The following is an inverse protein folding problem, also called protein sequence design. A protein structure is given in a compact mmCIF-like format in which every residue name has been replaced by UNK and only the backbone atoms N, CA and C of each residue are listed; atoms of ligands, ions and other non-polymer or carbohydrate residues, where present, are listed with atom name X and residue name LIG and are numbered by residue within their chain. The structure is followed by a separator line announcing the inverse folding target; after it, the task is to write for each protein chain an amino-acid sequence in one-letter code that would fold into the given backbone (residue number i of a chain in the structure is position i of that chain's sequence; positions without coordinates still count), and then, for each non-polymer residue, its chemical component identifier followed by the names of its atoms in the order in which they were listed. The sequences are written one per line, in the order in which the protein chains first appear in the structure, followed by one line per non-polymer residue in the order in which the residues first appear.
data_IF_327980425655
#
_entry.id   IF_327980425655
#
_cell.length_a   1.000
_cell.length_b   1.000
_cell.length_c   1.000
_cell.angle_alpha   90.00
_cell.angle_beta   90.00
_cell.angle_gamma   90.00
#
_symmetry.space_group_name_H-M   'P 1'
#
loop_
_entity.id
_entity.type
_entity.pdbx_description
1 polymer ?
#
# COMPACT_ATOMS: atom_id res chain seq x y z
N UNK A 1 9.26 5.23 53.07
CA UNK A 1 8.34 5.18 52.35
C UNK A 1 7.57 5.67 51.26
N UNK A 2 7.82 5.73 50.11
CA UNK A 2 7.56 6.04 48.73
C UNK A 2 7.31 5.19 47.66
N UNK A 3 6.07 4.35 47.65
CA UNK A 3 6.04 3.44 46.66
C UNK A 3 4.80 3.37 46.26
N UNK A 4 3.95 4.23 46.40
CA UNK A 4 2.56 4.53 45.63
C UNK A 4 2.94 5.10 44.38
N UNK A 5 1.90 5.13 43.62
CA UNK A 5 1.51 5.51 42.14
C UNK A 5 1.12 6.89 42.53
N UNK A 6 2.23 7.81 41.52
CA UNK A 6 1.63 8.84 41.38
C UNK A 6 -0.03 9.59 41.47
N UNK A 7 -0.54 10.90 41.82
CA UNK A 7 -1.78 10.71 41.56
C UNK A 7 -2.52 10.67 39.87
N UNK A 8 -1.05 11.32 39.10
CA UNK A 8 -1.32 11.24 37.89
C UNK A 8 -1.24 9.51 37.44
N UNK A 9 -0.51 8.70 37.85
CA UNK A 9 -0.75 7.00 37.86
C UNK A 9 -1.81 7.05 37.78
N UNK A 10 -2.29 6.99 39.18
CA UNK A 10 -3.95 6.42 39.68
C UNK A 10 -5.13 7.03 38.82
N UNK A 11 -5.26 8.14 38.56
CA UNK A 11 -6.27 8.91 37.53
C UNK A 11 -6.07 7.95 36.14
N UNK A 12 -4.50 7.84 35.67
CA UNK A 12 -4.59 6.88 34.37
C UNK A 12 -4.84 5.52 34.54
N UNK A 13 -4.82 4.64 35.84
CA UNK A 13 -5.35 3.45 35.64
C UNK A 13 -6.55 3.04 36.07
N UNK A 14 -7.35 4.05 36.92
CA UNK A 14 -8.65 4.33 37.06
C UNK A 14 -9.60 4.70 36.08
N UNK A 15 -8.82 5.58 35.02
CA UNK A 15 -9.95 5.44 33.19
C UNK A 15 -9.18 4.36 32.78
N UNK A 16 -8.11 3.18 32.46
CA UNK A 16 -8.35 2.08 32.40
C UNK A 16 -9.00 1.41 32.85
N UNK A 17 -9.73 0.92 33.65
CA UNK A 17 -11.07 0.18 34.24
C UNK A 17 -10.36 -0.65 35.72
N UNK A 18 -8.99 0.15 36.03
CA UNK A 18 -8.68 -0.43 37.36
C UNK A 18 -9.76 -0.06 38.78
N UNK A 19 -10.24 -0.53 39.19
CA UNK A 19 -11.12 -0.21 40.93
C UNK A 19 -9.56 0.38 42.23
N UNK A 20 -10.25 0.68 43.20
CA UNK A 20 -9.44 1.28 43.65
C UNK A 20 -9.05 -0.02 44.85
N UNK A 21 -9.69 -1.09 45.30
CA UNK A 21 -9.25 -2.41 45.62
C UNK A 21 -8.12 -3.21 45.01
N UNK A 22 -8.40 -2.95 43.77
CA UNK A 22 -6.94 -3.88 42.53
C UNK A 22 -5.65 -3.08 42.66
N UNK A 23 -6.04 -1.46 42.48
CA UNK A 23 -4.52 -0.80 42.43
C UNK A 23 -4.46 -0.78 44.49
N UNK A 24 -4.61 -0.97 45.45
CA UNK A 24 -4.44 -1.30 46.67
C UNK A 24 -3.45 -2.82 46.65
N UNK A 25 -3.82 -3.96 46.12
CA UNK A 25 -3.52 -5.41 45.96
C UNK A 25 -2.34 -5.49 44.99
N UNK A 26 -1.96 -4.62 43.95
CA UNK A 26 -1.30 -4.22 43.14
C UNK A 26 0.65 -3.43 43.84
N UNK A 27 0.10 -2.45 44.52
CA UNK A 27 0.86 -1.95 45.69
C UNK A 27 1.56 -3.02 47.13
N UNK A 28 0.50 -3.90 47.45
CA UNK A 28 0.80 -5.37 47.91
C UNK A 28 1.48 -6.04 47.22
N UNK A 29 1.37 -6.38 46.22
CA UNK A 29 2.10 -7.04 45.34
C UNK A 29 3.82 -6.49 44.43
N UNK A 30 4.23 -5.20 45.34
CA UNK A 30 5.18 -4.62 44.65
C UNK A 30 4.89 -3.93 43.28
N UNK A 31 3.65 -3.55 42.71
CA UNK A 31 3.61 -3.22 41.76
C UNK A 31 2.70 -1.60 41.55
N UNK A 32 3.98 -0.55 42.42
CA UNK A 32 4.10 0.77 43.33
C UNK A 32 4.23 1.50 41.81
N UNK A 33 4.51 1.45 40.54
CA UNK A 33 5.05 2.52 39.61
C UNK A 33 4.79 2.15 38.52
N UNK A 34 4.92 2.98 37.31
CA UNK A 34 5.08 2.21 35.74
C UNK A 34 5.75 1.83 35.55
N UNK A 35 7.26 1.82 36.01
CA UNK A 35 8.09 0.59 36.30
C UNK A 35 8.23 -0.86 36.21
N UNK A 36 7.40 -1.10 37.84
CA UNK A 36 6.81 -2.18 38.19
C UNK A 36 6.32 -2.70 36.80
N UNK A 37 5.01 -2.38 36.17
CA UNK A 37 4.50 -3.19 34.92
C UNK A 37 5.53 -3.81 33.96
N UNK A 38 6.97 -3.07 33.81
CA UNK A 38 7.33 -3.89 32.79
C UNK A 38 8.30 -5.22 33.50
N UNK A 39 8.08 -5.12 34.34
CA UNK A 39 8.59 -6.88 34.99
C UNK A 39 7.17 -7.87 34.91
N UNK A 40 6.43 -7.28 34.91
CA UNK A 40 4.81 -8.14 34.79
C UNK A 40 5.11 -8.71 32.84
N UNK A 41 5.22 -7.11 32.38
CA UNK A 41 5.62 -7.98 31.05
C UNK A 41 4.43 -8.28 29.90
N UNK A 42 3.89 -9.14 30.28
CA UNK A 42 2.34 -9.63 29.62
C UNK A 42 1.06 -9.70 30.44
N UNK A 43 0.35 -9.53 29.59
CA UNK A 43 -1.32 -9.62 29.76
C UNK A 43 -1.40 -11.19 30.30
N UNK A 44 -1.29 -11.82 30.48
CA UNK A 44 -1.68 -13.10 30.84
C UNK A 44 -0.57 -13.23 32.39
N UNK A 45 0.65 -12.80 32.93
CA UNK A 45 1.21 -12.39 34.24
C UNK A 45 0.47 -11.19 34.89
N UNK A 46 -0.20 -10.20 34.21
CA UNK A 46 -0.75 -9.30 34.98
C UNK A 46 -2.47 -10.55 35.34
N UNK A 47 -3.12 -10.95 34.94
CA UNK A 47 -3.92 -11.84 34.99
C UNK A 47 -3.56 -12.72 35.80
N UNK A 48 -2.63 -13.66 35.68
CA UNK A 48 -2.08 -14.24 37.02
C UNK A 48 -2.00 -13.13 38.04
N UNK A 49 -1.79 -12.68 38.22
CA UNK A 49 -1.62 -11.91 39.92
C UNK A 49 -2.83 -10.98 39.93
N UNK A 50 -3.74 -11.03 38.95
CA UNK A 50 -5.68 -10.42 39.19
C UNK A 50 -6.28 -11.23 38.82
N UNK A 51 -6.70 -12.42 39.15
CA UNK A 51 -7.46 -13.33 38.27
C UNK A 51 -9.16 -12.74 37.96
N UNK A 52 -9.47 -11.84 38.86
CA UNK A 52 -10.89 -10.87 38.74
C UNK A 52 -10.82 -9.95 37.25
N UNK A 53 -9.72 -10.19 37.26
CA UNK A 53 -9.11 -8.56 36.02
C UNK A 53 -9.87 -8.78 34.86
N UNK A 54 -10.19 -7.92 34.18
CA UNK A 54 -11.16 -8.16 32.70
C UNK A 54 -9.65 -8.25 31.85
N UNK A 55 -9.62 -9.32 30.93
CA UNK A 55 -8.54 -9.25 30.58
C UNK A 55 -7.98 -7.78 28.99
N UNK A 56 -9.25 -6.76 28.89
CA UNK A 56 -9.20 -5.71 27.80
C UNK A 56 -8.84 -4.68 28.54
N UNK A 57 -9.18 -5.11 30.21
CA UNK A 57 -8.75 -3.88 31.23
C UNK A 57 -6.85 -4.24 31.51
N UNK A 58 -6.74 -5.62 31.70
CA UNK A 58 -5.29 -5.86 31.69
C UNK A 58 -4.47 -5.76 30.42
N UNK A 59 -4.55 -5.17 29.25
CA UNK A 59 -4.25 -4.83 27.73
C UNK A 59 -4.00 -3.26 27.69
N UNK A 60 -5.22 -2.80 28.48
CA UNK A 60 -5.37 -1.03 28.39
C UNK A 60 -4.06 -0.69 29.36
N UNK A 61 -4.18 -1.81 30.26
CA UNK A 61 -3.16 -0.99 31.57
C UNK A 61 -1.76 -1.14 31.07
N UNK A 62 -1.19 -2.55 30.40
CA UNK A 62 -0.12 -2.36 29.83
C UNK A 62 0.18 -1.73 28.52
N UNK A 63 -0.22 -1.55 27.99
CA UNK A 63 -0.11 -0.78 26.80
C UNK A 63 0.01 0.45 26.80
N UNK A 64 -0.37 1.30 28.29
CA UNK A 64 -0.09 2.55 28.94
C UNK A 64 1.61 2.34 29.35
N UNK A 65 1.46 1.10 30.38
CA UNK A 65 2.55 1.28 31.28
C UNK A 65 3.65 0.53 30.69
N UNK A 66 3.83 -0.39 29.69
CA UNK A 66 5.24 -0.49 28.66
C UNK A 66 5.36 0.07 27.78
N UNK A 67 6.76 0.90 27.96
CA UNK A 67 6.94 1.47 26.42
C UNK A 67 7.18 0.87 25.38
N UNK A 68 6.02 0.59 24.00
CA UNK A 68 6.42 0.21 22.64
C UNK A 68 8.09 0.13 22.78
N UNK A 69 8.63 -0.53 23.25
CA UNK A 69 10.24 -0.38 22.57
C UNK A 69 10.06 -0.98 21.37
N UNK A 70 11.01 -0.23 20.24
CA UNK A 70 11.13 -0.03 18.90
C UNK A 70 11.79 -1.30 18.88
N UNK A 71 10.72 -2.07 17.93
CA UNK A 71 10.79 -3.89 17.40
C UNK A 71 12.48 -3.77 16.91
N UNK A 72 13.62 -4.59 18.04
CA UNK A 72 14.52 -4.83 17.41
C UNK A 72 14.36 -6.20 17.29
N UNK A 73 15.38 -6.43 16.13
CA UNK A 73 15.15 -7.67 15.43
C UNK A 73 15.36 -8.65 16.44
N UNK A 74 14.43 -9.94 16.05
CA UNK A 74 14.37 -11.05 16.97
C UNK A 74 13.21 -12.07 15.72
N UNK A 75 13.45 -13.61 15.74
CA UNK A 75 13.58 -14.16 14.43
C UNK A 75 11.82 -14.08 14.15
N UNK A 76 11.57 -14.06 12.94
CA UNK A 76 10.36 -14.53 12.16
C UNK A 76 9.99 -15.80 13.12
N UNK A 77 8.40 -15.39 13.40
CA UNK A 77 7.67 -15.50 14.25
C UNK A 77 6.62 -15.98 12.39
N UNK A 78 6.62 -17.10 11.88
CA UNK A 78 5.49 -17.64 10.67
C UNK A 78 4.16 -17.36 11.26
N UNK A 79 4.05 -16.05 11.12
CA UNK A 79 2.22 -16.00 10.92
C UNK A 79 1.98 -16.25 9.74
N UNK A 80 0.81 -16.93 10.40
CA UNK A 80 -0.30 -17.94 9.44
C UNK A 80 -0.71 -16.19 8.79
N UNK A 81 -0.19 -15.62 7.75
CA UNK A 81 -1.03 -14.74 6.89
C UNK A 81 -1.93 -15.67 6.42
N UNK A 82 -3.32 -15.83 6.81
CA UNK A 82 -4.50 -16.27 6.30
C UNK A 82 -4.26 -15.00 5.42
N UNK A 83 -3.67 -15.12 3.70
CA UNK A 83 -3.96 -14.62 2.54
C UNK A 83 -5.32 -13.67 2.73
N UNK A 84 -5.83 -12.68 2.78
CA UNK A 84 -7.12 -12.35 2.55
C UNK A 84 -6.67 -11.95 0.23
N UNK A 85 -6.94 -13.06 0.38
CA UNK A 85 -6.46 -13.25 -1.05
C UNK A 85 -7.91 -12.40 -1.58
N UNK A 86 -7.48 -11.19 -1.90
CA UNK A 86 -8.65 -10.03 -2.12
C UNK A 86 -8.83 -10.83 -4.27
N UNK A 87 -10.03 -11.42 -4.42
CA UNK A 87 -10.14 -12.48 -5.71
C UNK A 87 -10.81 -11.56 -6.34
N UNK A 88 -9.98 -10.72 -7.05
CA UNK A 88 -10.49 -9.59 -8.08
C UNK A 88 -11.34 -10.41 -9.33
N UNK A 89 -12.26 -10.08 -9.50
CA UNK A 89 -12.37 -10.74 -10.73
C UNK A 89 -11.70 -10.30 -11.87
N UNK A 90 -11.31 -11.30 -12.79
CA UNK A 90 -10.55 -11.11 -13.87
C UNK A 90 -11.06 -10.35 -14.72
N UNK A 91 -12.40 -9.22 -14.57
CA UNK A 91 -13.10 -8.25 -15.61
C UNK A 91 -12.48 -6.91 -14.56
N UNK A 92 -11.78 -7.20 -13.78
CA UNK A 92 -11.55 -5.49 -13.17
C UNK A 92 -11.20 -4.77 -13.44
N UNK A 93 -11.99 -3.75 -13.89
CA UNK A 93 -10.83 -2.36 -14.62
C UNK A 93 -10.32 -1.80 -13.48
N UNK A 94 -8.91 -0.88 -13.62
CA UNK A 94 -9.02 0.10 -12.19
C UNK A 94 -8.17 1.04 -13.43
N UNK A 95 -8.73 2.15 -12.62
CA UNK A 95 -7.92 3.91 -13.23
C UNK A 95 -6.79 3.87 -13.20
N UNK A 96 -5.82 4.61 -14.29
CA UNK A 96 -4.56 4.48 -14.90
C UNK A 96 -4.05 5.62 -14.05
N UNK A 97 -5.25 6.20 -13.37
CA UNK A 97 -4.50 8.31 -12.62
C UNK A 97 -5.05 8.12 -11.25
N UNK A 98 -5.94 7.12 -10.37
CA UNK A 98 -6.24 7.23 -9.17
C UNK A 98 -6.11 5.57 -8.44
N UNK A 99 -6.13 4.41 -9.34
CA UNK A 99 -6.23 3.19 -8.93
C UNK A 99 -7.38 2.92 -8.52
N UNK A 100 -8.67 3.27 -8.80
CA UNK A 100 -9.71 2.97 -8.04
C UNK A 100 -10.35 2.37 -8.94
N UNK A 101 -10.92 1.18 -8.48
CA UNK A 101 -11.79 0.46 -9.31
C UNK A 101 -12.93 0.69 -10.42
N UNK A 102 -13.15 0.79 -11.14
CA UNK A 102 -14.63 1.24 -11.86
C UNK A 102 -15.84 -0.44 -11.80
N UNK A 103 -16.87 0.23 -12.29
CA UNK A 103 -17.53 -0.66 -11.56
C UNK A 103 -17.68 -1.42 -13.38
N UNK A 104 -18.55 -2.65 -13.29
CA UNK A 104 -18.54 -3.59 -13.76
C UNK A 104 -18.88 -3.39 -15.25
N UNK A 105 -19.36 -2.15 -15.63
CA UNK A 105 -20.35 -1.89 -16.95
C UNK A 105 -19.04 -0.99 -17.86
N UNK A 106 -18.24 -0.71 -16.85
CA UNK A 106 -17.08 -0.20 -17.65
C UNK A 106 -16.74 0.09 -18.97
N UNK A 107 -16.77 1.26 -20.15
CA UNK A 107 -16.07 0.90 -21.37
C UNK A 107 -15.05 1.71 -21.79
N UNK A 108 -14.69 1.29 -22.49
CA UNK A 108 -13.60 2.08 -22.85
C UNK A 108 -13.75 3.49 -23.36
N UNK A 109 -12.85 4.34 -22.44
CA UNK A 109 -13.51 6.18 -22.86
C UNK A 109 -14.19 6.30 -21.68
N UNK A 110 -14.51 5.80 -20.90
CA UNK A 110 -15.23 6.43 -19.83
C UNK A 110 -14.60 6.75 -18.60
N UNK A 111 -15.40 8.28 -17.83
CA UNK A 111 -14.34 9.29 -16.56
C UNK A 111 -14.63 7.73 -15.54
N UNK A 112 -13.37 8.16 -15.03
CA UNK A 112 -13.35 7.20 -13.64
C UNK A 112 -14.42 8.17 -12.43
N UNK A 113 -15.05 7.18 -12.06
CA UNK A 113 -16.26 7.97 -10.79
C UNK A 113 -15.71 8.63 -9.77
N UNK A 114 -14.29 8.12 -9.36
CA UNK A 114 -13.92 8.97 -8.45
C UNK A 114 -12.88 10.02 -8.91
N UNK A 115 -12.01 10.23 -9.58
CA UNK A 115 -10.92 11.09 -10.31
C UNK A 115 -11.56 12.45 -11.15
N UNK A 116 -12.33 11.66 -11.87
CA UNK A 116 -13.02 12.62 -13.11
C UNK A 116 -12.39 12.61 -14.48
N UNK A 117 -11.26 11.88 -14.41
CA UNK A 117 -10.00 11.70 -15.34
C UNK A 117 -10.79 10.17 -15.92
N UNK A 118 -10.26 10.25 -17.54
CA UNK A 118 -10.57 9.04 -18.18
C UNK A 118 -9.92 7.51 -17.45
N UNK A 119 -10.78 6.90 -17.38
CA UNK A 119 -10.36 5.44 -16.36
C UNK A 119 -9.38 4.79 -17.21
N UNK A 120 -8.94 4.68 -18.21
CA UNK A 120 -8.34 3.94 -19.32
C UNK A 120 -7.86 4.81 -20.54
N UNK A 121 -6.70 5.21 -20.57
CA UNK A 121 -6.07 5.90 -21.77
C UNK A 121 -6.33 5.03 -23.12
N UNK A 122 -7.12 5.98 -24.22
CA UNK A 122 -7.43 4.93 -25.60
C UNK A 122 -5.80 5.46 -25.96
N UNK A 123 -4.90 4.49 -26.21
CA UNK A 123 -3.84 4.72 -27.39
C UNK A 123 -3.95 4.28 -28.82
N UNK A 124 -3.32 4.57 -29.78
CA UNK A 124 -3.21 4.34 -30.61
C UNK A 124 -2.28 3.14 -31.24
N UNK A 125 -2.54 1.93 -32.03
CA UNK A 125 -1.25 1.00 -31.97
C UNK A 125 -0.33 1.72 -33.52
N UNK A 126 1.29 1.79 -32.85
CA UNK A 126 1.69 2.00 -34.14
C UNK A 126 1.74 0.94 -35.42
N UNK A 127 1.56 -0.46 -35.11
CA UNK A 127 1.64 -1.44 -35.72
C UNK A 127 0.78 -1.63 -36.56
N UNK A 128 -1.03 -1.88 -36.28
CA UNK A 128 -1.92 -1.96 -37.11
C UNK A 128 -2.89 -0.41 -37.02
N UNK A 129 -2.71 0.41 -36.14
CA UNK A 129 -3.81 1.58 -36.19
C UNK A 129 -4.95 1.64 -35.51
N UNK A 130 -5.17 0.46 -34.77
CA UNK A 130 -6.50 -0.07 -34.07
C UNK A 130 -6.18 0.78 -32.85
N UNK A 131 -7.35 1.47 -32.19
CA UNK A 131 -7.51 1.96 -31.42
C UNK A 131 -8.07 1.05 -30.18
N UNK A 132 -7.40 1.02 -28.41
CA UNK A 132 -7.88 0.50 -27.57
C UNK A 132 -7.70 0.69 -26.28
N UNK A 133 -8.07 -0.20 -25.36
CA UNK A 133 -7.92 0.38 -24.14
C UNK A 133 -6.48 -0.51 -23.77
N UNK A 134 -5.76 -0.33 -22.47
CA UNK A 134 -5.18 -1.27 -21.96
C UNK A 134 -3.09 -1.12 -22.27
N UNK A 135 -2.62 -2.07 -21.88
CA UNK A 135 -0.96 -1.68 -22.86
C UNK A 135 -0.55 -2.35 -23.91
N UNK A 136 -1.38 -3.37 -24.46
CA UNK A 136 -1.42 -3.84 -25.53
C UNK A 136 -2.53 -3.70 -26.46
N UNK A 137 -2.40 -3.96 -27.62
CA UNK A 137 -3.00 -4.02 -28.92
C UNK A 137 -4.04 -5.20 -28.61
N UNK A 138 -5.11 -5.40 -28.99
CA UNK A 138 -5.97 -6.34 -28.70
C UNK A 138 -6.05 -7.63 -30.11
N UNK A 139 -5.67 -6.31 -31.23
CA UNK A 139 -5.69 -7.22 -32.78
C UNK A 139 -4.49 -7.65 -33.71
N UNK A 140 -3.30 -6.65 -32.30
CA UNK A 140 -2.14 -7.48 -33.34
C UNK A 140 -1.08 -7.71 -32.07
N UNK A 141 -1.44 -7.25 -30.94
CA UNK A 141 -0.29 -7.54 -29.42
C UNK A 141 0.78 -7.07 -29.52
N UNK A 142 0.93 -5.75 -30.54
CA UNK A 142 2.08 -4.67 -30.11
C UNK A 142 1.75 -4.22 -29.06
N UNK A 143 3.15 -3.28 -27.91
CA UNK A 143 2.66 -2.91 -26.84
C UNK A 143 2.42 -1.55 -27.32
N UNK A 144 1.47 -0.74 -26.50
CA UNK A 144 1.22 0.61 -26.72
C UNK A 144 2.26 1.52 -26.32
N UNK A 145 2.52 2.46 -27.26
CA UNK A 145 3.39 3.32 -26.75
C UNK A 145 3.05 4.76 -26.93
N UNK A 146 3.21 5.51 -25.95
CA UNK A 146 3.09 6.68 -25.59
C UNK A 146 2.03 7.62 -26.74
N UNK A 147 1.12 8.44 -26.69
CA UNK A 147 1.12 9.25 -27.60
C UNK A 147 2.22 10.21 -28.58
N UNK A 148 2.66 11.14 -27.39
CA UNK A 148 3.41 11.30 -27.16
C UNK A 148 4.69 10.87 -28.66
N UNK A 149 5.22 9.69 -28.49
CA UNK A 149 6.39 9.03 -29.05
C UNK A 149 5.56 7.94 -30.40
N UNK A 150 4.23 8.25 -30.60
CA UNK A 150 3.68 7.18 -31.44
C UNK A 150 4.36 7.89 -33.03
N UNK A 151 4.53 8.76 -33.35
CA UNK A 151 4.88 9.35 -34.84
C UNK A 151 6.74 8.40 -34.91
N UNK A 152 7.53 8.45 -33.93
CA UNK A 152 9.08 7.86 -33.87
C UNK A 152 8.77 6.13 -33.83
N UNK A 153 7.51 5.64 -33.36
CA UNK A 153 6.96 4.16 -33.46
C UNK A 153 6.57 3.71 -34.39
N UNK A 154 5.73 4.69 -35.56
CA UNK A 154 5.68 4.49 -37.28
C UNK A 154 6.81 4.42 -37.93
N UNK A 155 7.89 5.60 -37.48
CA UNK A 155 8.90 5.95 -38.22
C UNK A 155 10.11 4.71 -38.24
N UNK A 156 10.15 3.69 -37.32
CA UNK A 156 10.81 2.92 -36.75
C UNK A 156 10.42 1.42 -37.54
N UNK A 157 8.95 1.33 -37.20
CA UNK A 157 8.56 0.49 -38.07
C UNK A 157 8.45 0.27 -39.79
N UNK A 158 8.67 1.66 -40.04
CA UNK A 158 8.78 1.97 -41.76
C UNK A 158 10.26 1.54 -41.69
N UNK A 159 11.34 1.92 -41.31
CA UNK A 159 12.58 1.75 -40.84
C UNK A 159 12.89 0.16 -40.83
N UNK A 160 11.65 -0.94 -40.91
CA UNK A 160 12.07 -2.14 -40.36
C UNK A 160 11.98 -2.53 -39.94
N UNK A 161 12.39 -2.29 -38.26
CA UNK A 161 11.80 -2.95 -37.00
C UNK A 161 10.95 -3.46 -36.73
N UNK A 162 11.24 -4.50 -35.85
CA UNK A 162 10.53 -5.77 -35.55
C UNK A 162 9.44 -5.19 -34.59
N UNK A 163 8.46 -5.60 -34.16
CA UNK A 163 6.92 -5.62 -33.93
C UNK A 163 7.53 -5.16 -32.17
N UNK A 164 8.40 -6.11 -31.75
CA UNK A 164 8.28 -6.47 -30.35
C UNK A 164 9.66 -5.38 -29.66
N UNK A 165 10.31 -5.01 -31.22
CA UNK A 165 11.92 -4.20 -30.94
C UNK A 165 11.70 -2.79 -30.77
N UNK A 166 10.67 -2.20 -31.02
CA UNK A 166 9.97 -0.67 -31.08
C UNK A 166 9.77 0.08 -29.98
N UNK A 167 8.96 -0.64 -29.33
CA UNK A 167 9.33 0.16 -27.77
C UNK A 167 10.45 -0.14 -27.34
N UNK A 168 10.96 -1.04 -27.11
CA UNK A 168 12.84 -1.48 -26.36
C UNK A 168 13.53 -0.01 -26.87
N UNK A 169 13.43 -0.18 -28.31
CA UNK A 169 14.36 0.85 -28.88
C UNK A 169 14.26 2.26 -28.22
N UNK A 170 12.65 2.69 -28.27
CA UNK A 170 12.58 3.46 -27.66
C UNK A 170 12.49 4.12 -26.13
N UNK A 171 12.28 3.30 -25.50
CA UNK A 171 12.74 3.04 -24.04
C UNK A 171 14.59 3.61 -23.84
N UNK A 172 15.49 2.70 -24.95
CA UNK A 172 16.80 2.84 -24.89
C UNK A 172 17.26 3.93 -25.00
N UNK A 173 16.20 4.98 -25.83
CA UNK A 173 17.06 5.82 -27.10
C UNK A 173 17.36 7.09 -26.15
N UNK A 174 18.33 7.71 -26.24
CA UNK A 174 18.71 8.96 -25.33
C UNK A 174 17.40 9.86 -26.27
N UNK A 175 17.65 11.44 -25.10
CA UNK A 175 17.05 12.73 -25.50
C UNK A 175 17.59 12.68 -27.22
N UNK A 176 18.92 13.12 -27.44
CA UNK A 176 19.63 13.26 -28.61
C UNK A 176 19.03 12.41 -29.54
N UNK A 177 19.05 10.84 -29.61
CA UNK A 177 18.42 10.20 -30.20
C UNK A 177 17.27 10.56 -30.77
N UNK A 178 16.56 10.70 -29.74
CA UNK A 178 14.94 10.75 -30.03
C UNK A 178 14.70 12.25 -30.69
N UNK A 179 15.74 13.52 -30.47
CA UNK A 179 15.26 14.40 -31.27
C UNK A 179 15.92 14.22 -33.05
N UNK A 180 16.71 13.84 -33.22
CA UNK A 180 17.13 13.04 -34.38
C UNK A 180 15.95 12.34 -35.17
N UNK A 181 15.43 11.64 -34.54
CA UNK A 181 14.30 10.81 -35.05
C UNK A 181 13.13 11.35 -35.31
N UNK A 182 12.89 12.17 -34.36
CA UNK A 182 11.79 13.46 -34.58
C UNK A 182 12.65 14.86 -36.14
N UNK A 183 13.75 14.53 -36.01
CA UNK A 183 14.14 15.45 -37.28
C UNK A 183 13.41 15.02 -38.67
N UNK A 184 13.35 13.51 -38.34
CA UNK A 184 13.73 12.61 -39.77
C UNK A 184 11.64 12.67 -39.97
N UNK A 185 10.83 12.70 -38.74
CA UNK A 185 9.57 12.60 -38.83
C UNK A 185 8.78 13.52 -39.38
N UNK A 186 9.90 14.78 -38.82
CA UNK A 186 9.08 16.37 -39.64
C UNK A 186 9.56 16.76 -40.78
N UNK A 187 10.75 15.95 -41.73
CA UNK A 187 10.87 16.05 -43.17
C UNK A 187 9.89 14.60 -43.80
N UNK A 188 9.75 14.03 -43.20
CA UNK A 188 8.51 13.28 -43.65
C UNK A 188 7.56 13.48 -43.96
N UNK A 189 7.34 14.68 -43.44
CA UNK A 189 5.32 15.39 -43.30
C UNK A 189 5.40 15.80 -44.38
N UNK A 190 6.05 16.73 -44.92
CA UNK A 190 6.05 17.55 -45.69
C UNK A 190 6.73 17.09 -46.99
#
# INVERSE_FOLDING_TARGET
MDSDFTLLERNILKAKGLTDDQLTSLVGMGVSSRASFAEVGTVLTLLELLPELDPAVATRVLEWAVPTAVATEAPIPTAVVTPTINVDSSDAVFCASCNYKQPKDYTPGDLCVNCGRQAEPIEQCFWCGASGPGRRCRNCGAVFVPVAELPLALLLRRDGLAKDDIPRRLAEATAEDKDQMWGRVRRARI
#
